data_IF_559495446353
#
_entry.id   IF_559495446353
#
_cell.length_a   1.000
_cell.length_b   1.000
_cell.length_c   1.000
_cell.angle_alpha   90.00
_cell.angle_beta   90.00
_cell.angle_gamma   90.00
#
_symmetry.space_group_name_H-M   'P 1'
#
loop_
_entity.id
_entity.type
_entity.pdbx_description
1 polymer ?
#
# COMPACT_ATOMS: atom_id res chain seq x y z
N UNK A 1 24.73 20.33 -8.81
CA UNK A 1 24.67 18.96 -8.75
C UNK A 1 23.81 18.20 -10.11
N UNK A 2 24.73 17.47 -10.86
CA UNK A 2 23.62 16.80 -11.98
C UNK A 2 22.90 16.28 -11.77
N UNK A 3 21.62 16.21 -12.11
CA UNK A 3 20.75 15.28 -11.78
C UNK A 3 21.09 13.93 -12.48
N UNK A 4 21.26 12.91 -11.99
CA UNK A 4 21.62 12.04 -11.87
C UNK A 4 20.46 11.32 -13.03
N UNK A 5 20.84 10.99 -13.78
CA UNK A 5 19.72 10.53 -15.02
C UNK A 5 19.03 8.93 -14.80
N UNK A 6 18.05 9.05 -14.54
CA UNK A 6 16.99 7.94 -14.43
C UNK A 6 17.27 6.48 -14.85
N UNK A 7 17.94 5.53 -14.64
CA UNK A 7 18.10 4.84 -15.07
C UNK A 7 16.92 3.88 -15.84
N UNK A 8 16.88 3.51 -17.21
CA UNK A 8 16.00 2.55 -17.56
C UNK A 8 16.52 1.25 -17.70
N UNK A 9 15.92 0.12 -17.07
CA UNK A 9 16.30 -1.49 -17.33
C UNK A 9 14.84 -1.99 -17.66
N UNK A 10 15.47 -2.53 -18.95
CA UNK A 10 14.22 -3.60 -19.37
C UNK A 10 14.76 -5.53 -19.07
N UNK A 11 13.94 -6.24 -19.05
CA UNK A 11 14.68 -7.58 -19.27
C UNK A 11 16.04 -8.19 -19.90
N UNK A 12 16.77 -7.50 -20.76
CA UNK A 12 17.75 -8.32 -21.39
C UNK A 12 18.86 -7.31 -19.83
N UNK A 13 18.88 -6.34 -19.06
CA UNK A 13 19.84 -6.06 -18.55
C UNK A 13 20.49 -6.66 -17.08
N UNK A 14 21.37 -7.72 -18.09
CA UNK A 14 21.18 -8.61 -16.98
C UNK A 14 22.03 -8.09 -15.31
N UNK A 15 22.92 -7.19 -15.83
CA UNK A 15 24.02 -6.61 -15.12
C UNK A 15 23.02 -6.07 -14.24
N UNK A 16 22.76 -4.90 -14.84
CA UNK A 16 21.73 -3.82 -13.55
C UNK A 16 20.79 -5.07 -12.85
N UNK A 17 19.62 -5.77 -13.43
CA UNK A 17 19.08 -6.42 -12.58
C UNK A 17 19.72 -7.08 -11.81
N UNK A 18 21.44 -7.72 -11.88
CA UNK A 18 21.74 -8.68 -10.62
C UNK A 18 22.13 -7.66 -9.28
N UNK A 19 22.72 -6.21 -9.64
CA UNK A 19 22.81 -5.45 -8.86
C UNK A 19 22.04 -4.85 -7.92
N UNK A 20 20.76 -5.13 -8.38
CA UNK A 20 19.42 -4.52 -7.96
C UNK A 20 19.06 -5.93 -7.08
N UNK A 21 19.34 -7.48 -7.43
CA UNK A 21 19.24 -8.60 -6.71
C UNK A 21 19.58 -8.67 -5.64
N UNK A 22 21.23 -8.37 -5.87
CA UNK A 22 22.17 -8.20 -4.98
C UNK A 22 21.48 -7.01 -3.83
N UNK A 23 21.67 -5.92 -4.25
CA UNK A 23 21.40 -5.05 -3.14
C UNK A 23 19.98 -5.12 -2.61
N UNK A 24 18.80 -5.71 -3.16
CA UNK A 24 17.92 -6.20 -2.06
C UNK A 24 17.89 -7.84 -1.20
N UNK A 25 19.06 -8.55 -1.83
CA UNK A 25 19.29 -9.57 -0.82
C UNK A 25 20.05 -9.45 0.35
N UNK A 26 21.33 -8.29 0.10
CA UNK A 26 22.32 -8.02 1.24
C UNK A 26 21.27 -6.81 2.09
N UNK A 27 20.55 -5.68 1.86
CA UNK A 27 19.60 -5.50 2.23
C UNK A 27 19.01 -5.85 3.68
N UNK A 28 18.66 -5.23 4.96
CA UNK A 28 18.34 -5.84 6.12
C UNK A 28 16.95 -4.56 6.48
N UNK A 29 16.98 -3.53 5.37
CA UNK A 29 16.32 -2.23 6.13
C UNK A 29 15.46 -1.50 4.82
N UNK A 30 14.70 -2.52 3.80
CA UNK A 30 13.64 -2.43 2.82
C UNK A 30 11.86 -2.05 3.79
N UNK A 31 12.04 -0.83 2.47
CA UNK A 31 10.42 0.07 2.53
C UNK A 31 10.05 -0.28 1.11
N UNK A 32 8.32 -0.79 1.29
CA UNK A 32 7.86 -0.87 0.00
C UNK A 32 6.73 0.02 0.08
N UNK A 33 6.47 0.30 -1.12
CA UNK A 33 5.13 0.98 -1.83
C UNK A 33 4.93 0.42 -2.84
N UNK A 34 3.56 0.01 -2.51
CA UNK A 34 2.51 -0.90 -3.86
C UNK A 34 1.01 0.15 -4.21
N UNK A 35 0.91 -0.61 -5.08
CA UNK A 35 -0.51 -0.01 -5.90
C UNK A 35 -1.20 -0.52 -6.49
N UNK A 36 -2.28 -0.11 -7.12
CA UNK A 36 -3.36 -1.08 -7.71
C UNK A 36 -2.61 -2.01 -8.57
N UNK A 37 -1.57 -2.04 -9.28
CA UNK A 37 -1.27 -2.50 -10.36
C UNK A 37 -0.67 -4.18 -10.23
N UNK A 38 -0.01 -3.98 -8.88
CA UNK A 38 0.25 -5.37 -8.25
C UNK A 38 -0.72 -6.14 -8.04
N UNK A 39 -2.24 -6.03 -8.12
CA UNK A 39 -3.27 -7.12 -7.60
C UNK A 39 -4.19 -7.65 -8.89
N UNK A 40 -3.60 -6.54 -10.33
CA UNK A 40 -4.03 -6.95 -11.47
C UNK A 40 -3.98 -8.49 -11.90
N UNK A 41 -3.20 -8.93 -11.84
CA UNK A 41 -2.81 -10.64 -12.20
C UNK A 41 -3.64 -11.23 -10.91
N UNK A 42 -3.74 -11.10 -9.68
CA UNK A 42 -5.13 -11.93 -8.80
C UNK A 42 -6.49 -11.55 -8.98
N UNK A 43 -6.95 -10.79 -10.34
CA UNK A 43 -8.23 -10.17 -10.33
C UNK A 43 -8.57 -9.43 -9.20
N UNK A 44 -9.67 -8.81 -9.31
CA UNK A 44 -10.26 -8.11 -8.32
C UNK A 44 -11.48 -8.95 -8.54
N UNK A 45 -11.73 -10.03 -7.67
CA UNK A 45 -12.43 -10.83 -7.07
C UNK A 45 -13.54 -10.25 -5.77
N UNK A 46 -14.14 -10.17 -5.88
CA UNK A 46 -15.15 -10.06 -4.26
C UNK A 46 -14.00 -10.37 -3.17
N UNK A 47 -13.72 -9.05 -2.24
CA UNK A 47 -12.99 -9.12 -1.13
C UNK A 47 -12.83 -11.13 -0.21
N UNK A 48 -13.56 -12.13 -0.19
CA UNK A 48 -13.74 -13.11 0.23
C UNK A 48 -12.79 -13.86 -0.13
N UNK A 49 -12.51 -14.09 -1.48
CA UNK A 49 -11.64 -14.80 -2.19
C UNK A 49 -10.51 -14.26 -2.96
N UNK A 50 -9.88 -13.42 -2.53
CA UNK A 50 -8.37 -13.11 -3.54
C UNK A 50 -7.38 -13.92 -3.19
N UNK A 51 -6.81 -14.54 -4.17
CA UNK A 51 -5.63 -15.28 -3.81
C UNK A 51 -4.03 -14.29 -4.01
N UNK A 52 -3.38 -14.10 -2.87
CA UNK A 52 -2.15 -13.20 -3.19
C UNK A 52 -1.02 -13.48 -4.49
N UNK A 53 -0.49 -12.19 -5.09
CA UNK A 53 -0.20 -12.40 -5.96
C UNK A 53 1.33 -12.33 -6.03
N UNK A 54 2.27 -13.29 -6.87
CA UNK A 54 3.47 -12.83 -6.87
C UNK A 54 4.38 -12.21 -6.28
N UNK A 55 4.22 -10.70 -6.70
CA UNK A 55 4.72 -9.57 -5.54
C UNK A 55 4.29 -9.90 -3.86
N UNK A 56 3.05 -9.78 -4.15
CA UNK A 56 2.87 -9.44 -2.31
C UNK A 56 2.97 -11.03 -1.89
N UNK A 57 3.23 -11.77 -2.08
CA UNK A 57 3.72 -13.06 -1.75
C UNK A 57 5.65 -13.13 -1.86
N UNK A 58 6.29 -12.09 -2.23
CA UNK A 58 7.60 -11.35 -2.04
C UNK A 58 7.78 -10.42 -1.00
N UNK A 59 6.86 -9.52 -0.74
CA UNK A 59 6.78 -8.63 -0.08
C UNK A 59 6.68 -9.32 1.22
N UNK A 60 5.59 -10.28 1.31
CA UNK A 60 5.51 -11.38 2.90
C UNK A 60 7.11 -11.73 2.80
N UNK A 61 7.67 -12.13 2.18
CA UNK A 61 8.92 -13.37 2.56
C UNK A 61 9.99 -12.17 3.20
N UNK A 62 9.98 -10.81 2.48
CA UNK A 62 11.16 -9.84 3.15
C UNK A 62 10.88 -9.77 4.21
N UNK A 63 9.23 -9.86 5.09
CA UNK A 63 8.68 -9.56 6.04
C UNK A 63 9.18 -10.41 7.12
N UNK A 64 9.09 -12.00 6.73
CA UNK A 64 9.74 -13.13 7.51
C UNK A 64 11.07 -13.36 7.74
N UNK A 65 11.98 -12.82 6.44
CA UNK A 65 13.27 -12.46 7.09
C UNK A 65 13.93 -11.72 7.54
N UNK A 66 12.79 -10.65 8.32
CA UNK A 66 12.94 -9.50 8.81
C UNK A 66 13.85 -8.33 7.95
N UNK A 67 13.56 -8.62 6.92
CA UNK A 67 14.40 -7.62 6.07
C UNK A 67 13.51 -6.20 5.72
N UNK A 68 12.21 -6.30 5.80
CA UNK A 68 11.22 -5.38 5.70
C UNK A 68 11.08 -4.76 6.83
N UNK A 69 11.02 -3.05 6.76
CA UNK A 69 10.74 -2.45 7.83
C UNK A 69 9.17 -1.95 7.24
N UNK A 70 8.43 -1.92 6.62
CA UNK A 70 7.09 -1.33 6.27
C UNK A 70 6.61 -1.61 4.97
N UNK A 71 5.20 -1.78 4.52
CA UNK A 71 4.72 -2.09 3.06
C UNK A 71 3.45 -0.24 3.44
N UNK A 72 3.79 0.65 2.56
CA UNK A 72 2.69 1.61 2.02
C UNK A 72 2.17 0.96 0.88
N UNK A 73 0.92 0.77 1.63
CA UNK A 73 0.19 -0.21 0.46
C UNK A 73 -0.69 1.22 0.22
N UNK A 74 -0.71 1.50 -1.40
CA UNK A 74 -2.25 2.33 -2.07
C UNK A 74 -3.22 1.48 -2.41
N UNK A 75 -3.26 0.68 -1.88
CA UNK A 75 -4.33 -0.20 -2.06
C UNK A 75 -5.92 -0.39 -1.28
N UNK A 76 -7.02 -0.94 -1.80
CA UNK A 76 -8.02 -0.56 -0.45
C UNK A 76 -8.47 -2.23 -0.51
N UNK A 77 -7.34 -2.98 -0.64
CA UNK A 77 -8.17 -4.15 -1.07
C UNK A 77 -7.51 -5.19 0.28
N UNK A 78 -7.63 -4.38 1.45
CA UNK A 78 -7.95 -5.28 2.92
C UNK A 78 -6.89 -5.90 3.38
N UNK A 79 -5.49 -5.68 2.83
CA UNK A 79 -4.36 -7.34 3.09
C UNK A 79 -3.53 -6.33 3.21
N UNK A 80 -3.33 -5.35 3.66
CA UNK A 80 -1.66 -4.24 4.05
C UNK A 80 -1.95 -2.99 4.92
N UNK A 81 -0.92 -2.37 5.47
CA UNK A 81 -1.29 -0.89 6.13
C UNK A 81 -1.63 0.20 5.09
N UNK A 82 -2.94 0.22 5.02
CA UNK A 82 -4.24 0.77 3.96
C UNK A 82 -3.64 2.74 3.78
N UNK A 83 -2.88 3.12 3.12
CA UNK A 83 -2.88 4.73 3.11
C UNK A 83 -4.43 5.06 1.97
N UNK A 84 -4.81 4.63 2.02
CA UNK A 84 -6.34 4.68 1.41
C UNK A 84 -7.43 4.44 2.06
N UNK A 85 -7.54 3.70 3.43
CA UNK A 85 -8.46 3.48 4.09
C UNK A 85 -8.67 1.69 3.66
N UNK A 86 -9.97 1.26 4.72
CA UNK A 86 -10.37 -0.19 4.86
C UNK A 86 -11.74 -0.12 3.53
N UNK A 87 -11.83 -1.25 2.83
CA UNK A 87 -13.55 -2.10 2.51
C UNK A 87 -14.10 -2.68 3.82
N UNK A 88 -13.38 -2.49 4.80
CA UNK A 88 -14.37 -4.00 5.98
C UNK A 88 -15.05 -3.21 6.73
N UNK A 89 -14.94 -1.83 6.41
CA UNK A 89 -16.12 -0.94 7.15
C UNK A 89 -16.64 0.58 6.78
N UNK A 90 -17.81 0.41 6.59
CA UNK A 90 -18.17 1.68 6.19
C UNK A 90 -17.87 3.29 7.70
N UNK A 91 -18.17 4.33 6.98
CA UNK A 91 -17.56 5.52 7.75
C UNK A 91 -18.20 6.42 7.84
N UNK A 92 -19.16 7.18 8.55
CA UNK A 92 -19.93 8.18 8.40
C UNK A 92 -19.08 9.94 8.21
N UNK A 93 -19.98 10.51 6.75
CA UNK A 93 -19.73 11.52 6.51
C UNK A 93 -19.71 12.86 7.39
N UNK A 94 -20.41 12.33 8.39
CA UNK A 94 -20.99 13.57 8.94
C UNK A 94 -19.96 13.88 10.42
N UNK A 95 -19.86 12.82 10.72
CA UNK A 95 -19.25 12.33 12.42
C UNK A 95 -18.22 11.62 12.78
N UNK A 96 -17.84 10.97 11.72
CA UNK A 96 -16.73 10.45 11.04
C UNK A 96 -16.47 9.15 11.95
N UNK A 97 -17.66 8.66 12.51
CA UNK A 97 -17.88 6.98 13.27
C UNK A 97 -17.79 5.93 12.65
N UNK A 98 -17.39 4.88 12.70
CA UNK A 98 -16.08 3.96 12.03
C UNK A 98 -17.25 2.67 12.26
N UNK A 99 -17.78 2.26 11.68
CA UNK A 99 -18.89 0.89 11.77
C UNK A 99 -18.73 0.03 10.56
N UNK A 100 -19.29 -1.40 11.59
CA UNK A 100 -19.00 -2.82 10.71
C UNK A 100 -19.93 -2.99 9.83
N UNK A 101 -20.51 -3.80 8.65
CA UNK A 101 -20.84 -4.25 7.88
C UNK A 101 -22.10 -4.84 8.58
N UNK A 102 -21.80 -5.61 9.49
CA UNK A 102 -22.45 -6.52 9.83
C UNK A 102 -23.71 -6.26 10.41
N UNK A 103 -23.62 -4.69 11.07
CA UNK A 103 -24.36 -3.61 11.64
C UNK A 103 -25.71 -3.83 10.61
N UNK A 104 -27.22 -3.87 11.39
CA UNK A 104 -28.68 -3.62 10.58
C UNK A 104 -28.71 -3.71 9.05
N UNK A 105 -27.75 -4.67 8.52
CA UNK A 105 -28.16 -5.28 7.22
C UNK A 105 -27.80 -3.72 6.08
N UNK A 106 -26.38 -3.21 6.74
CA UNK A 106 -25.88 -2.32 5.53
C UNK A 106 -25.06 -2.69 4.80
N UNK A 107 -24.46 -3.96 4.62
CA UNK A 107 -23.92 -5.13 2.90
C UNK A 107 -25.64 -4.73 2.02
N UNK A 108 -26.40 -5.37 2.58
CA UNK A 108 -27.70 -5.68 1.84
C UNK A 108 -28.33 -4.24 1.34
N UNK A 109 -28.23 -3.68 1.88
CA UNK A 109 -28.60 -2.06 1.62
C UNK A 109 -27.56 -1.40 0.65
N UNK A 110 -25.97 -1.32 0.59
CA UNK A 110 -25.01 -0.66 0.28
C UNK A 110 -25.04 -1.95 -1.27
N UNK A 111 -25.38 -3.00 -1.34
CA UNK A 111 -25.27 -4.08 -2.46
C UNK A 111 -26.34 -3.45 -3.40
N UNK A 112 -27.70 -3.07 -3.07
CA UNK A 112 -28.95 -2.19 -3.65
C UNK A 112 -28.47 -0.90 -4.08
N UNK A 113 -27.62 -0.57 -3.96
CA UNK A 113 -26.47 1.00 -4.46
C UNK A 113 -27.66 1.93 -3.65
N UNK A 114 -28.33 1.52 -2.44
CA UNK A 114 -28.32 2.61 -1.25
C UNK A 114 -27.62 3.21 -0.35
N UNK A 115 -27.57 4.35 -0.25
CA UNK A 115 -26.49 5.32 1.04
C UNK A 115 -27.23 4.69 2.31
N UNK A 116 -26.56 3.99 3.00
CA UNK A 116 -26.82 4.11 4.66
C UNK A 116 -26.61 5.41 5.24
N UNK A 117 -27.77 5.33 6.57
CA UNK A 117 -27.72 6.36 7.57
C UNK A 117 -26.95 6.09 8.76
N UNK A 118 -26.04 6.97 9.19
CA UNK A 118 -25.07 7.01 10.17
C UNK A 118 -26.32 6.65 11.41
N UNK A 119 -26.24 5.64 12.13
CA UNK A 119 -27.26 4.93 13.41
C UNK A 119 -26.82 6.39 14.85
N UNK A 120 -25.66 6.49 14.72
CA UNK A 120 -25.26 7.79 15.56
C UNK A 120 -26.10 8.93 15.50
N UNK A 121 -25.88 9.95 14.51
CA UNK A 121 -26.35 10.56 14.18
C UNK A 121 -28.11 10.66 13.61
N UNK A 122 -28.49 9.26 13.32
CA UNK A 122 -29.70 9.82 13.43
C UNK A 122 -30.78 9.53 14.81
N UNK A 123 -29.93 8.62 15.34
CA UNK A 123 -30.11 8.86 17.38
C UNK A 123 -29.77 9.97 17.43
N UNK A 124 -28.71 10.43 17.31
CA UNK A 124 -29.09 12.38 17.76
C UNK A 124 -29.58 13.49 17.27
N UNK A 125 -30.43 12.95 16.04
CA UNK A 125 -31.51 13.49 15.44
C UNK A 125 -32.67 13.35 16.23
N UNK A 126 -32.98 12.33 16.60
CA UNK A 126 -34.13 11.92 17.19
C UNK A 126 -34.18 12.37 18.36
N UNK A 127 -33.43 12.58 18.90
CA UNK A 127 -33.25 12.77 20.66
C UNK A 127 -33.49 14.75 20.39
N UNK A 128 -33.08 15.43 19.69
CA UNK A 128 -33.59 16.46 19.05
C UNK A 128 -34.66 16.89 19.10
N UNK A 129 -35.36 16.36 17.73
CA UNK A 129 -36.87 16.10 17.51
C UNK A 129 -37.49 15.64 18.84
N UNK A 130 -37.45 14.80 19.80
CA UNK A 130 -38.02 14.70 20.80
C UNK A 130 -37.81 15.63 21.90
N UNK A 131 -37.41 16.28 21.71
CA UNK A 131 -37.23 17.37 22.58
C UNK A 131 -37.66 18.60 21.95
N UNK A 132 -38.75 19.37 20.90
CA UNK A 132 -38.81 19.72 19.82
C UNK A 132 -37.69 21.00 19.69
N UNK A 133 -36.34 20.19 19.51
CA UNK A 133 -35.20 20.93 18.58
C UNK A 133 -35.42 20.57 17.17
N UNK A 134 -34.70 21.58 16.46
CA UNK A 134 -34.41 21.42 14.87
C UNK A 134 -33.96 20.02 14.62
N UNK A 135 -34.68 19.11 13.65
CA UNK A 135 -33.54 18.07 13.40
C UNK A 135 -32.41 18.18 12.90
N UNK A 136 -31.14 17.74 13.52
CA UNK A 136 -29.87 18.06 12.75
C UNK A 136 -29.72 16.93 11.33
N UNK A 137 -28.52 16.83 10.71
CA UNK A 137 -28.03 16.01 9.99
C UNK A 137 -27.84 14.76 10.07
N UNK A 138 -28.98 13.55 9.59
CA UNK A 138 -28.89 12.12 10.43
C UNK A 138 -27.22 11.50 9.61
N UNK A 139 -26.46 11.90 8.50
CA UNK A 139 -25.48 11.81 8.37
C UNK A 139 -25.60 9.91 7.48
N UNK A 140 -24.45 10.52 6.56
CA UNK A 140 -24.64 9.15 5.84
C UNK A 140 -23.02 8.48 5.84
N UNK A 141 -23.57 7.00 5.61
CA UNK A 141 -22.38 5.85 5.47
C UNK A 141 -21.85 5.80 4.28
N UNK A 142 -20.96 5.52 3.94
CA UNK A 142 -19.72 5.38 2.87
C UNK A 142 -18.95 4.58 3.42
N UNK A 143 -18.05 4.01 2.08
CA UNK A 143 -17.02 2.47 2.33
C UNK A 143 -15.54 3.93 3.34
N UNK A 144 -15.50 2.87 3.98
CA UNK A 144 -14.51 3.74 4.85
C UNK A 144 -13.08 3.84 4.05
N UNK A 145 -12.85 4.80 3.20
CA UNK A 145 -11.65 5.27 2.50
C UNK A 145 -11.36 6.57 1.52
N UNK A 146 -10.27 6.72 2.08
CA UNK A 146 -9.82 8.27 1.77
C UNK A 146 -9.59 8.36 -0.17
N UNK A 147 -11.13 9.52 -0.39
CA UNK A 147 -11.62 9.44 -2.14
C UNK A 147 -10.18 10.84 -2.32
N UNK A 148 -10.03 11.03 -3.63
CA UNK A 148 -9.43 12.19 -4.19
C UNK A 148 -9.81 13.39 -3.03
N UNK A 149 -9.38 14.30 -3.13
CA UNK A 149 -8.83 15.60 -2.60
C UNK A 149 -9.28 15.64 -0.87
N UNK A 150 -9.89 14.64 -0.73
CA UNK A 150 -10.05 14.32 0.83
C UNK A 150 -8.32 14.44 1.75
N UNK A 151 -8.55 14.61 2.79
CA UNK A 151 -7.47 14.73 4.07
C UNK A 151 -7.83 13.20 4.45
N UNK A 152 -6.44 12.82 4.31
CA UNK A 152 -6.39 11.11 5.14
C UNK A 152 -6.61 11.47 6.55
N UNK A 153 -7.64 10.56 7.02
CA UNK A 153 -7.72 10.68 8.28
C UNK A 153 -6.93 10.34 9.21
N UNK A 154 -5.59 9.25 8.41
CA UNK A 154 -4.89 8.76 9.56
C UNK A 154 -3.49 9.44 9.08
N UNK A 155 -3.29 10.87 8.70
CA UNK A 155 -2.50 11.55 8.48
C UNK A 155 -1.52 11.82 9.73
N UNK A 156 -2.04 12.07 10.50
CA UNK A 156 -1.05 11.94 11.57
C UNK A 156 0.01 10.81 12.11
N UNK A 157 -1.13 9.39 12.43
CA UNK A 157 -0.41 7.99 12.20
C UNK A 157 0.43 8.11 11.14
N UNK A 158 0.27 8.17 10.12
CA UNK A 158 1.02 7.59 8.84
C UNK A 158 1.97 8.76 9.14
N UNK A 159 2.27 9.97 9.41
CA UNK A 159 3.48 10.83 9.25
C UNK A 159 4.44 9.96 10.65
N UNK A 160 3.79 9.58 12.12
CA UNK A 160 4.23 9.50 13.14
C UNK A 160 5.32 8.13 12.71
N UNK A 161 4.59 7.56 11.90
CA UNK A 161 4.87 6.00 10.99
C UNK A 161 6.09 6.46 10.09
N UNK A 162 5.81 7.12 9.40
CA UNK A 162 6.47 7.70 8.69
C UNK A 162 8.13 8.13 9.16
N UNK A 163 8.01 9.21 10.55
CA UNK A 163 8.91 9.61 10.81
C UNK A 163 9.93 8.61 11.45
N UNK A 164 9.61 7.55 12.08
CA UNK A 164 9.30 6.60 12.70
C UNK A 164 10.69 5.42 11.85
N UNK A 165 10.13 5.41 11.02
CA UNK A 165 10.95 4.24 9.63
C UNK A 165 12.26 5.36 9.07
N UNK A 166 11.78 6.75 9.36
CA UNK A 166 12.78 7.60 8.77
C UNK A 166 14.26 8.22 9.68
N UNK A 167 13.69 7.85 10.89
CA UNK A 167 14.58 7.79 12.18
C UNK A 167 15.28 6.99 12.50
N UNK A 168 14.31 6.25 13.06
CA UNK A 168 14.81 4.55 13.41
C UNK A 168 15.33 3.53 13.09
N UNK A 169 14.12 3.05 11.75
CA UNK A 169 14.68 1.89 11.00
C UNK A 169 15.86 2.61 9.79
N UNK A 170 16.00 3.41 9.74
CA UNK A 170 17.60 3.71 8.99
C UNK A 170 17.04 3.16 7.64
N UNK A 171 16.65 3.26 6.23
CA UNK A 171 15.99 2.35 5.28
C UNK A 171 17.34 2.55 4.58
N UNK A 172 17.51 1.42 3.87
CA UNK A 172 18.42 1.05 2.88
C UNK A 172 18.07 0.96 1.12
N UNK A 173 16.98 0.80 0.90
CA UNK A 173 15.96 0.51 0.07
C UNK A 173 14.90 0.83 -0.15
N UNK A 174 13.94 1.88 -1.02
CA UNK A 174 12.92 1.42 -1.27
C UNK A 174 12.36 1.21 -2.70
N UNK A 175 11.47 -0.16 -2.53
CA UNK A 175 10.84 -0.46 -3.79
C UNK A 175 9.58 -0.19 -3.79
N UNK A 176 8.98 0.30 -4.88
CA UNK A 176 8.25 0.79 -5.59
C UNK A 176 7.32 0.15 -6.49
N UNK A 177 5.80 -0.39 -6.19
CA UNK A 177 5.82 -1.16 -7.41
C UNK A 177 4.00 -0.77 -7.86
N UNK A 178 3.66 -1.25 -9.01
CA UNK A 178 2.61 -1.02 -9.49
C UNK A 178 1.70 0.52 -9.63
N UNK A 179 2.09 1.30 -9.36
CA UNK A 179 1.33 2.68 -8.89
C UNK A 179 1.97 3.35 -10.27
N UNK A 180 1.34 4.59 -10.38
CA UNK A 180 1.32 5.36 -11.10
C UNK A 180 1.63 6.76 -10.39
N UNK A 181 2.07 6.81 -9.14
CA UNK A 181 2.17 8.02 -7.75
C UNK A 181 1.99 9.53 -8.36
N UNK A 182 0.46 9.34 -8.15
CA UNK A 182 -0.32 10.46 -8.77
C UNK A 182 -0.70 11.00 -7.51
N UNK A 183 -0.40 10.67 -6.42
CA UNK A 183 -1.56 10.84 -5.17
C UNK A 183 -0.05 12.31 -4.49
N UNK A 184 -0.75 13.27 -3.83
CA UNK A 184 0.46 14.27 -3.61
C UNK A 184 0.96 13.80 -2.18
N UNK A 185 0.34 13.18 -1.54
CA UNK A 185 1.13 12.66 -0.30
C UNK A 185 2.18 11.68 -0.12
N UNK A 186 1.70 10.59 -1.20
CA UNK A 186 2.60 9.42 -1.54
C UNK A 186 3.81 10.11 -2.02
N UNK A 187 3.58 11.17 -2.96
CA UNK A 187 4.78 12.15 -3.84
C UNK A 187 5.92 12.53 -2.82
N UNK A 188 5.07 13.11 -1.60
CA UNK A 188 5.98 13.77 -0.76
C UNK A 188 6.67 12.48 0.33
N UNK A 189 5.81 11.90 0.54
CA UNK A 189 6.31 10.37 0.83
C UNK A 189 7.75 9.98 0.21
N UNK A 190 7.85 9.77 -1.04
CA UNK A 190 8.79 8.71 -1.85
C UNK A 190 10.07 9.77 -1.70
N UNK A 191 9.90 11.24 -2.08
CA UNK A 191 10.80 11.72 -2.28
C UNK A 191 11.68 11.90 -0.51
N UNK A 192 10.68 12.00 0.52
CA UNK A 192 11.43 12.01 2.13
C UNK A 192 12.33 10.63 2.40
N UNK A 193 11.58 9.47 1.77
CA UNK A 193 12.63 8.59 2.15
C UNK A 193 13.35 8.17 1.14
N UNK A 194 13.49 8.74 0.18
CA UNK A 194 14.80 8.73 -1.78
C UNK A 194 15.56 9.56 -0.74
N UNK A 195 15.54 10.75 -0.11
CA UNK A 195 16.41 11.50 0.21
C UNK A 195 17.27 11.31 1.31
N UNK A 196 16.39 10.37 2.08
CA UNK A 196 17.15 9.72 3.64
C UNK A 196 17.89 8.55 3.24
N UNK A 197 17.35 7.44 2.09
CA UNK A 197 17.99 6.21 1.58
C UNK A 197 19.10 6.95 0.87
N UNK A 198 19.41 7.76 -0.22
CA UNK A 198 20.31 8.29 -0.58
C UNK A 198 21.32 8.90 0.04
N UNK A 199 21.54 10.14 1.24
CA UNK A 199 22.23 10.43 2.02
C UNK A 199 22.77 9.27 2.51
N UNK A 200 22.78 7.70 2.78
CA UNK A 200 23.10 6.37 3.36
C UNK A 200 23.96 6.22 1.74
N UNK A 201 24.02 6.27 0.66
CA UNK A 201 24.07 5.37 -0.64
C UNK A 201 23.35 4.09 -1.12
N UNK A 202 22.43 3.89 -0.49
CA UNK A 202 20.98 3.21 -0.45
C UNK A 202 20.38 3.65 -1.87
N UNK A 203 19.50 2.85 -2.51
CA UNK A 203 18.46 2.49 -3.55
C UNK A 203 17.25 2.62 -3.44
N UNK A 204 16.67 3.26 -4.84
CA UNK A 204 14.75 3.71 -4.67
C UNK A 204 14.89 3.06 -6.51
N UNK A 205 14.14 1.65 -6.33
CA UNK A 205 13.47 0.95 -7.78
C UNK A 205 12.84 1.09 -7.81
N UNK A 206 12.22 1.59 -9.20
CA UNK A 206 10.36 1.65 -9.47
C UNK A 206 10.28 0.89 -10.43
N UNK A 207 9.34 -0.13 -10.28
CA UNK A 207 8.84 -1.38 -10.97
C UNK A 207 7.83 -0.89 -11.39
N UNK A 208 7.53 -0.76 -12.85
CA UNK A 208 6.05 -0.76 -13.56
C UNK A 208 6.44 -0.60 -15.14
N UNK A 209 5.29 -0.98 -15.90
CA UNK A 209 4.88 -1.29 -17.45
C UNK A 209 5.14 0.19 -17.49
N UNK A 210 4.36 1.59 -16.98
CA UNK A 210 4.69 2.64 -17.82
C UNK A 210 5.45 3.63 -17.02
N UNK A 211 6.41 4.28 -17.86
CA UNK A 211 7.11 5.58 -17.40
C UNK A 211 6.84 6.18 -16.13
N UNK A 212 7.91 6.33 -15.13
CA UNK A 212 7.76 7.45 -13.85
C UNK A 212 7.86 8.86 -14.98
N UNK A 213 7.72 10.06 -14.68
CA UNK A 213 7.43 11.45 -15.18
C UNK A 213 8.96 11.51 -14.69
N UNK A 214 10.22 11.52 -15.31
CA UNK A 214 11.11 11.94 -15.51
C UNK A 214 11.61 13.71 -15.13
N UNK A 215 10.46 14.26 -15.09
CA UNK A 215 11.04 15.56 -14.49
C UNK A 215 10.40 15.99 -13.26
N UNK A 216 9.69 15.06 -13.09
CA UNK A 216 9.49 15.05 -11.08
C UNK A 216 10.34 14.09 -10.68
N UNK A 217 10.64 12.56 -10.80
CA UNK A 217 11.54 11.77 -10.62
C UNK A 217 12.97 11.18 -10.47
N UNK A 218 13.44 12.36 -11.46
CA UNK A 218 14.86 12.31 -12.01
C UNK A 218 15.51 12.47 -10.53
N UNK A 219 16.85 11.96 -10.59
CA UNK A 219 17.55 11.96 -9.38
C UNK A 219 17.07 11.60 -7.97
N UNK A 220 15.30 11.24 -7.93
CA UNK A 220 14.68 10.34 -7.05
C UNK A 220 14.43 8.77 -7.26
N UNK A 221 14.42 8.81 -8.51
CA UNK A 221 14.41 7.18 -8.36
C UNK A 221 15.75 6.65 -9.31
N UNK A 222 16.40 5.69 -8.62
CA UNK A 222 17.52 5.35 -9.61
C UNK A 222 16.99 4.79 -10.93
N UNK A 223 16.59 3.34 -10.37
CA UNK A 223 16.68 2.64 -11.44
C UNK A 223 14.79 2.61 -11.44
N UNK A 224 14.13 2.69 -13.11
CA UNK A 224 12.78 2.32 -13.58
C UNK A 224 12.84 0.94 -13.77
N UNK A 225 12.69 -0.58 -13.99
CA UNK A 225 12.63 -1.33 -13.90
C UNK A 225 11.34 -1.60 -14.76
N UNK A 226 11.01 -1.34 -16.07
CA UNK A 226 10.23 -1.65 -17.11
C UNK A 226 9.41 -2.87 -17.77
N UNK A 227 8.79 -3.52 -16.70
CA UNK A 227 8.51 -5.01 -16.23
C UNK A 227 7.43 -5.05 -15.63
N UNK A 228 6.75 -6.17 -15.95
CA UNK A 228 5.81 -6.93 -14.66
C UNK A 228 5.76 -6.57 -13.46
N UNK A 229 5.37 -6.52 -12.27
CA UNK A 229 5.34 -6.56 -11.18
C UNK A 229 5.86 -8.41 -10.73
N UNK A 230 4.85 -9.30 -10.77
CA UNK A 230 5.08 -10.32 -10.65
C UNK A 230 6.16 -10.99 -11.28
N UNK A 231 6.27 -10.70 -12.92
CA UNK A 231 7.14 -11.10 -14.17
C UNK A 231 8.78 -10.71 -13.47
N UNK A 232 8.88 -9.51 -12.94
CA UNK A 232 10.50 -9.19 -12.27
C UNK A 232 11.01 -9.98 -10.90
N UNK A 233 9.32 -9.88 -10.14
CA UNK A 233 9.57 -10.80 -9.02
C UNK A 233 10.25 -12.14 -9.18
N UNK A 234 9.52 -12.60 -10.14
CA UNK A 234 10.12 -13.96 -10.60
C UNK A 234 11.34 -14.43 -11.02
N UNK A 235 11.67 -13.24 -11.48
CA UNK A 235 13.08 -13.38 -12.07
C UNK A 235 14.19 -12.71 -11.00
N UNK A 236 13.96 -12.32 -10.47
CA UNK A 236 14.66 -11.62 -8.81
C UNK A 236 15.23 -12.53 -7.75
N UNK A 237 13.69 -14.05 -7.76
CA UNK A 237 13.98 -15.03 -6.85
C UNK A 237 14.58 -15.98 -7.89
N UNK A 238 14.90 -15.83 -9.01
CA UNK A 238 15.43 -17.24 -9.92
C UNK A 238 17.18 -16.48 -9.83
N UNK A 239 17.54 -15.61 -9.28
CA UNK A 239 19.10 -14.64 -9.33
C UNK A 239 19.14 -15.20 -7.90
N UNK A 240 18.37 -15.03 -7.03
CA UNK A 240 18.59 -15.19 -5.61
C UNK A 240 18.07 -17.06 -5.03
N UNK A 241 18.54 -18.15 -5.43
CA UNK A 241 18.16 -19.49 -5.63
C UNK A 241 17.78 -19.27 -4.05
N UNK A 242 18.21 -18.89 -2.66
CA UNK A 242 18.23 -19.23 -1.26
C UNK A 242 16.28 -18.61 -0.98
N UNK A 243 15.89 -17.34 -1.60
CA UNK A 243 14.52 -17.49 -1.55
C UNK A 243 13.90 -18.31 -2.02
N UNK A 244 13.95 -19.26 -2.78
CA UNK A 244 13.32 -20.59 -3.54
C UNK A 244 12.59 -21.65 -2.50
N UNK A 245 13.42 -21.43 -2.15
CA UNK A 245 13.32 -22.74 -0.57
C UNK A 245 12.43 -22.49 0.59
N UNK A 246 12.86 -20.95 0.86
CA UNK A 246 11.64 -20.83 2.53
C UNK A 246 10.17 -20.79 2.39
N UNK A 247 9.75 -21.11 1.48
CA UNK A 247 8.24 -21.24 1.51
C UNK A 247 7.33 -22.36 1.72
N UNK A 248 8.40 -23.62 1.29
CA UNK A 248 7.82 -24.49 1.91
C UNK A 248 7.47 -24.90 2.83
N UNK A 249 8.09 -24.21 4.40
CA UNK A 249 8.25 -24.16 5.71
C UNK A 249 7.05 -22.82 6.24
N UNK A 250 7.39 -21.74 5.45
CA UNK A 250 6.23 -20.67 6.16
C UNK A 250 5.04 -21.15 5.41
N UNK A 251 4.61 -22.16 4.24
CA UNK A 251 3.24 -21.84 3.81
C UNK A 251 2.60 -23.25 4.78
N UNK A 252 3.43 -24.03 5.06
CA UNK A 252 3.12 -25.47 5.94
C UNK A 252 2.26 -24.60 7.56
N UNK A 253 3.44 -24.02 7.88
CA UNK A 253 3.31 -23.26 9.05
C UNK A 253 1.69 -22.17 9.34
N UNK A 254 1.35 -21.45 8.15
CA UNK A 254 0.22 -20.49 7.87
C UNK A 254 -0.67 -21.66 7.92
N UNK A 255 -0.50 -23.05 7.37
CA UNK A 255 -1.61 -23.81 7.58
C UNK A 255 -1.71 -24.48 8.99
N UNK A 256 -1.32 -24.47 9.78
CA UNK A 256 -1.71 -25.46 10.95
C UNK A 256 -1.48 -24.08 12.03
N UNK A 257 -2.05 -22.70 11.76
CA UNK A 257 -2.26 -21.91 12.99
C UNK A 257 -3.46 -21.08 12.83
N UNK A 258 -4.25 -21.62 11.85
CA UNK A 258 -6.07 -21.30 11.69
C UNK A 258 -6.72 -21.73 12.95
N UNK A 259 -6.71 -21.14 13.79
CA UNK A 259 -8.25 -22.10 14.77
C UNK A 259 -9.01 -22.30 14.50
#
# INVERSE_FOLDING_TARGET
MKAQRLRHIGPMNTHELQLISDAVKDSSNIIAITGAGISLSAGIPSAKNCKPAPTHLFIRNLCFRGQLIRTYAQNIDGKEDELHGSLRFLRCMYCNIRTSWDVHNLESATLLGEQPVCLKCERVSRDRMARNKRRSNPGALRLDITLYDEVHLQVNEITDLKIHDLTRENPEILLIFGTRLLIKGVKNMVKEFAQSIHGRGGLVVFVNLTAPNARVWGGIIDFWVKWDCDSWVKDLKNRNMEWSSSLTEGAEAARNNTP
#
